data_IF_522824589215
#
_entry.id   IF_522824589215
#
_cell.length_a   1.000
_cell.length_b   1.000
_cell.length_c   1.000
_cell.angle_alpha   90.00
_cell.angle_beta   90.00
_cell.angle_gamma   90.00
#
_symmetry.space_group_name_H-M   'P 1'
#
loop_
_entity.id
_entity.type
_entity.pdbx_description
1 polymer ?
#
# COMPACT_ATOMS: atom_id res chain seq x y z
N UNK A 1 94.37 -134.47 -167.20
CA UNK A 1 93.11 -133.93 -167.59
C UNK A 1 92.71 -132.93 -166.36
N UNK A 2 92.60 -131.35 -166.45
CA UNK A 2 91.79 -130.75 -165.35
C UNK A 2 90.46 -130.55 -165.24
N UNK A 3 89.82 -130.86 -164.15
CA UNK A 3 88.23 -130.44 -163.64
C UNK A 3 88.23 -130.01 -162.64
N UNK A 4 87.12 -129.17 -162.45
CA UNK A 4 87.46 -127.81 -161.88
C UNK A 4 86.91 -127.67 -160.50
N UNK A 5 87.97 -126.76 -159.63
CA UNK A 5 87.19 -125.62 -158.52
C UNK A 5 85.93 -125.48 -158.79
N UNK A 6 85.09 -126.04 -157.83
CA UNK A 6 83.82 -125.45 -157.10
C UNK A 6 84.57 -124.95 -155.36
N UNK A 7 84.99 -124.06 -155.42
CA UNK A 7 85.04 -123.15 -154.10
C UNK A 7 83.53 -122.97 -153.33
N UNK A 8 83.20 -122.79 -152.12
CA UNK A 8 82.33 -123.18 -151.30
C UNK A 8 81.54 -121.85 -151.10
N UNK A 9 81.58 -120.80 -152.77
CA UNK A 9 80.98 -119.57 -152.39
C UNK A 9 80.19 -119.38 -153.75
N UNK A 10 79.48 -120.19 -154.11
CA UNK A 10 78.57 -120.51 -155.42
C UNK A 10 77.06 -120.19 -155.12
N UNK A 11 76.45 -119.21 -155.31
CA UNK A 11 75.03 -118.66 -154.53
C UNK A 11 73.85 -119.73 -155.23
N UNK A 12 73.94 -120.79 -156.08
CA UNK A 12 72.86 -121.47 -156.48
C UNK A 12 73.29 -122.73 -155.39
N UNK A 13 74.15 -123.13 -154.92
CA UNK A 13 74.30 -123.79 -154.11
C UNK A 13 73.72 -123.83 -152.83
N UNK A 14 74.08 -122.09 -152.25
CA UNK A 14 73.48 -121.75 -151.12
C UNK A 14 71.85 -121.87 -150.93
N UNK A 15 71.62 -120.98 -152.44
CA UNK A 15 69.98 -121.26 -152.27
C UNK A 15 69.13 -122.59 -152.29
N UNK A 16 70.00 -123.59 -153.18
CA UNK A 16 69.64 -124.52 -153.19
C UNK A 16 69.55 -125.72 -151.33
N UNK A 17 70.87 -125.19 -150.81
CA UNK A 17 70.91 -125.20 -149.24
C UNK A 17 70.14 -125.01 -148.49
N UNK A 18 69.60 -123.70 -148.63
CA UNK A 18 68.64 -123.02 -147.67
C UNK A 18 66.73 -123.41 -148.03
N UNK A 19 66.70 -124.22 -149.67
CA UNK A 19 65.45 -124.94 -150.05
C UNK A 19 65.41 -126.53 -149.55
N UNK A 20 66.87 -126.91 -149.17
CA UNK A 20 67.00 -128.09 -148.47
C UNK A 20 66.56 -128.26 -147.17
N UNK A 21 67.07 -126.76 -146.50
CA UNK A 21 66.92 -126.68 -145.19
C UNK A 21 65.42 -126.28 -144.47
N UNK A 22 65.08 -126.01 -145.73
CA UNK A 22 63.42 -125.23 -145.30
C UNK A 22 62.70 -127.02 -145.53
N UNK A 23 63.17 -127.39 -146.69
CA UNK A 23 62.43 -128.48 -146.83
C UNK A 23 62.10 -129.71 -145.68
N UNK A 24 63.55 -129.73 -145.21
CA UNK A 24 63.86 -130.48 -144.01
C UNK A 24 63.55 -130.11 -142.83
N UNK A 25 63.04 -128.87 -142.71
CA UNK A 25 62.52 -128.02 -141.42
C UNK A 25 61.32 -128.60 -141.45
N UNK A 26 60.47 -128.68 -142.68
CA UNK A 26 59.05 -128.53 -142.98
C UNK A 26 58.98 -130.24 -142.82
N UNK A 27 59.84 -130.72 -143.07
CA UNK A 27 59.44 -132.68 -142.53
C UNK A 27 59.43 -132.60 -141.30
N UNK A 28 60.56 -132.35 -140.91
CA UNK A 28 60.75 -132.34 -139.71
C UNK A 28 59.15 -132.06 -138.24
N UNK A 29 58.51 -130.83 -139.17
CA UNK A 29 57.34 -130.53 -138.69
C UNK A 29 56.00 -131.29 -139.25
N UNK A 30 56.29 -132.12 -140.30
CA UNK A 30 54.75 -132.70 -140.61
C UNK A 30 55.40 -134.14 -140.14
N UNK A 31 56.20 -134.48 -140.40
CA UNK A 31 56.61 -136.27 -139.75
C UNK A 31 56.74 -136.46 -138.25
N UNK A 32 56.72 -135.76 -137.38
CA UNK A 32 56.21 -135.72 -136.11
C UNK A 32 54.91 -135.09 -135.57
N UNK A 33 54.10 -136.41 -135.44
CA UNK A 33 52.77 -136.36 -135.21
C UNK A 33 52.06 -135.64 -134.18
N UNK A 34 52.97 -134.89 -133.08
CA UNK A 34 52.95 -134.64 -131.85
C UNK A 34 52.56 -133.04 -132.35
N UNK A 35 53.75 -132.23 -133.32
CA UNK A 35 53.60 -131.33 -132.96
C UNK A 35 52.87 -130.59 -134.58
N UNK A 36 52.30 -132.09 -135.66
CA UNK A 36 50.92 -131.77 -136.49
C UNK A 36 50.09 -131.65 -135.55
N UNK A 37 49.89 -132.05 -134.89
CA UNK A 37 48.44 -132.11 -134.15
C UNK A 37 47.91 -130.63 -133.06
N UNK A 38 49.42 -130.57 -132.38
CA UNK A 38 49.24 -129.45 -131.32
C UNK A 38 50.77 -128.37 -131.50
N UNK A 39 50.52 -127.72 -132.35
CA UNK A 39 51.95 -126.81 -132.56
C UNK A 39 51.32 -125.17 -131.70
N UNK A 40 51.71 -124.87 -130.61
CA UNK A 40 51.55 -124.00 -130.14
C UNK A 40 53.43 -123.04 -129.76
N UNK A 41 52.94 -121.82 -130.50
CA UNK A 41 54.24 -121.00 -129.92
C UNK A 41 54.48 -120.28 -128.96
N UNK A 42 55.18 -121.13 -127.57
CA UNK A 42 54.77 -121.02 -126.42
C UNK A 42 55.75 -119.82 -125.77
N UNK A 43 56.63 -119.21 -126.67
CA UNK A 43 57.30 -118.13 -126.33
C UNK A 43 56.87 -116.80 -126.59
N UNK A 44 56.12 -116.93 -127.81
CA UNK A 44 54.77 -116.01 -128.21
C UNK A 44 53.95 -115.93 -127.16
N UNK A 45 53.27 -116.90 -127.25
CA UNK A 45 52.13 -116.90 -125.95
C UNK A 45 52.78 -116.28 -124.49
N UNK A 46 53.86 -116.51 -124.08
CA UNK A 46 54.50 -115.90 -123.08
C UNK A 46 54.87 -113.84 -123.11
N UNK A 47 54.88 -113.75 -124.11
CA UNK A 47 55.45 -112.48 -124.30
C UNK A 47 54.06 -111.91 -124.39
N UNK A 48 53.14 -112.29 -125.14
CA UNK A 48 51.51 -111.68 -125.19
C UNK A 48 50.81 -111.56 -123.30
N UNK A 49 50.94 -112.44 -122.90
CA UNK A 49 51.21 -112.45 -121.25
C UNK A 49 51.39 -111.86 -120.60
N UNK A 50 52.79 -111.35 -120.70
CA UNK A 50 53.45 -110.08 -120.01
C UNK A 50 53.20 -108.86 -120.70
N UNK A 51 52.68 -108.58 -121.69
CA UNK A 51 52.15 -107.38 -122.54
C UNK A 51 50.92 -107.13 -121.83
N UNK A 52 50.15 -107.69 -121.67
CA UNK A 52 48.95 -107.84 -121.49
C UNK A 52 49.03 -107.82 -119.79
N UNK A 53 49.59 -108.12 -118.92
CA UNK A 53 50.10 -107.82 -117.53
C UNK A 53 50.27 -106.38 -117.29
N UNK A 54 51.22 -105.97 -118.34
CA UNK A 54 51.72 -104.14 -118.52
C UNK A 54 50.70 -103.79 -118.61
N UNK A 55 49.48 -103.91 -119.79
CA UNK A 55 48.80 -103.28 -119.63
C UNK A 55 47.26 -102.82 -118.61
N UNK A 56 47.44 -104.01 -117.86
CA UNK A 56 46.58 -104.07 -116.76
C UNK A 56 47.12 -103.39 -116.02
N UNK A 57 48.34 -103.32 -115.18
CA UNK A 57 49.07 -102.78 -114.17
C UNK A 57 48.79 -101.09 -114.96
N UNK A 58 48.84 -100.88 -115.82
CA UNK A 58 48.97 -99.20 -116.68
C UNK A 58 47.29 -98.71 -116.42
N UNK A 59 46.37 -99.70 -116.79
CA UNK A 59 44.89 -98.83 -116.58
C UNK A 59 44.49 -99.20 -114.99
N UNK A 60 44.74 -100.27 -114.26
CA UNK A 60 44.76 -99.98 -112.66
C UNK A 60 45.52 -98.89 -111.82
N UNK A 61 46.63 -98.45 -112.55
CA UNK A 61 47.28 -97.25 -112.06
C UNK A 61 46.38 -95.90 -112.39
N UNK A 62 45.92 -95.92 -113.44
CA UNK A 62 45.08 -94.86 -114.16
C UNK A 62 43.58 -94.77 -113.58
N UNK A 63 43.25 -95.46 -113.43
CA UNK A 63 42.05 -95.73 -112.54
C UNK A 63 42.15 -96.01 -111.28
N UNK A 64 43.74 -96.07 -110.24
CA UNK A 64 43.79 -95.38 -108.79
C UNK A 64 43.45 -93.96 -108.87
N UNK A 65 44.84 -93.52 -109.84
CA UNK A 65 44.32 -91.83 -110.32
C UNK A 65 42.97 -91.28 -110.38
N UNK A 66 42.32 -91.82 -111.22
CA UNK A 66 41.32 -91.20 -111.43
C UNK A 66 40.08 -91.02 -110.12
N UNK A 67 40.18 -92.49 -109.44
CA UNK A 67 39.83 -92.66 -107.59
C UNK A 67 39.90 -91.45 -106.98
N UNK A 68 41.32 -91.46 -106.79
CA UNK A 68 41.86 -90.00 -106.16
C UNK A 68 41.65 -88.71 -106.65
N UNK A 69 41.57 -88.23 -107.32
CA UNK A 69 41.16 -86.98 -108.31
C UNK A 69 39.61 -86.74 -107.37
N UNK A 70 38.76 -87.96 -108.15
CA UNK A 70 37.47 -88.01 -107.91
C UNK A 70 37.13 -87.87 -105.99
N UNK A 71 37.80 -88.37 -105.18
CA UNK A 71 37.63 -88.57 -104.01
C UNK A 71 38.24 -86.52 -103.47
N UNK A 72 39.14 -86.29 -104.36
CA UNK A 72 39.59 -84.88 -104.20
C UNK A 72 38.56 -83.87 -103.88
N UNK A 73 37.99 -83.81 -105.42
CA UNK A 73 36.66 -83.40 -105.77
C UNK A 73 35.69 -83.54 -104.96
N UNK A 74 35.27 -84.61 -104.59
CA UNK A 74 34.16 -84.81 -103.94
C UNK A 74 34.38 -83.77 -102.21
N UNK A 75 35.85 -83.98 -101.55
CA UNK A 75 35.97 -83.25 -100.21
C UNK A 75 35.80 -81.62 -100.62
N UNK A 76 36.25 -81.38 -101.69
CA UNK A 76 36.36 -80.22 -102.08
C UNK A 76 34.48 -79.58 -101.96
N UNK A 77 33.67 -80.78 -102.72
CA UNK A 77 32.31 -79.85 -102.82
C UNK A 77 31.76 -80.09 -101.32
N UNK A 78 31.91 -81.04 -100.57
CA UNK A 78 31.42 -81.23 -99.26
C UNK A 78 31.73 -80.04 -98.62
N UNK A 79 33.35 -79.40 -98.64
CA UNK A 79 33.51 -78.32 -98.33
C UNK A 79 32.58 -77.18 -97.96
N UNK A 80 32.58 -76.68 -99.72
CA UNK A 80 31.57 -75.54 -100.18
C UNK A 80 30.66 -75.82 -99.50
N UNK A 81 29.40 -76.92 -99.66
CA UNK A 81 28.28 -77.14 -99.01
C UNK A 81 28.04 -76.66 -97.51
N UNK A 82 28.66 -77.54 -97.16
CA UNK A 82 29.27 -76.83 -95.34
C UNK A 82 29.60 -75.60 -95.04
N UNK A 83 30.43 -74.90 -95.89
CA UNK A 83 30.49 -73.85 -95.68
C UNK A 83 29.15 -72.61 -96.32
N UNK A 84 28.65 -72.67 -97.17
CA UNK A 84 27.19 -72.36 -97.84
C UNK A 84 26.25 -72.46 -96.55
N UNK A 85 26.31 -73.49 -96.09
CA UNK A 85 24.95 -73.66 -94.99
C UNK A 85 25.19 -73.42 -94.10
N UNK A 86 26.82 -72.85 -93.77
CA UNK A 86 26.76 -71.79 -92.46
C UNK A 86 26.33 -70.44 -92.85
N UNK A 87 26.79 -70.11 -93.62
CA UNK A 87 26.62 -68.85 -94.20
C UNK A 87 25.00 -68.43 -93.95
N UNK A 88 24.01 -69.27 -94.84
CA UNK A 88 22.79 -69.39 -95.10
C UNK A 88 22.03 -68.99 -93.34
N UNK A 89 22.25 -70.30 -92.40
CA UNK A 89 22.35 -70.37 -91.03
C UNK A 89 22.53 -68.51 -90.29
N UNK A 90 23.74 -68.80 -90.49
CA UNK A 90 24.32 -67.19 -89.94
C UNK A 90 23.60 -65.62 -90.26
N UNK A 91 23.15 -66.02 -91.51
CA UNK A 91 22.20 -64.52 -92.29
C UNK A 91 20.99 -65.00 -91.50
N UNK A 92 20.14 -65.98 -91.27
CA UNK A 92 18.95 -66.20 -91.12
C UNK A 92 18.64 -65.72 -89.46
N UNK A 93 19.67 -66.44 -88.87
CA UNK A 93 19.95 -65.65 -86.98
C UNK A 93 20.54 -64.62 -86.99
N UNK A 94 20.86 -63.82 -87.87
CA UNK A 94 21.41 -62.01 -87.73
C UNK A 94 19.82 -61.53 -88.09
N UNK A 95 19.05 -62.19 -89.15
CA UNK A 95 18.04 -61.13 -89.25
C UNK A 95 16.55 -61.53 -88.81
N UNK A 96 16.88 -62.61 -87.57
CA UNK A 96 15.86 -63.26 -86.69
C UNK A 96 15.89 -62.44 -85.63
N UNK A 97 17.42 -62.22 -85.09
CA UNK A 97 17.67 -60.82 -83.90
C UNK A 97 17.64 -59.70 -84.13
N UNK A 98 17.81 -59.06 -85.86
CA UNK A 98 17.18 -57.87 -85.70
C UNK A 98 15.76 -57.55 -85.95
N UNK A 99 14.95 -58.73 -86.88
CA UNK A 99 13.85 -58.51 -86.18
C UNK A 99 13.09 -58.77 -84.94
N UNK A 100 13.78 -59.01 -83.89
CA UNK A 100 14.06 -59.34 -82.45
C UNK A 100 13.69 -58.00 -82.12
N UNK A 101 14.86 -57.19 -82.09
CA UNK A 101 15.01 -56.14 -81.84
C UNK A 101 14.23 -55.07 -82.11
N UNK A 102 13.93 -55.23 -83.81
CA UNK A 102 13.08 -53.91 -83.98
C UNK A 102 11.73 -54.13 -83.33
N UNK A 103 11.49 -55.07 -83.27
CA UNK A 103 9.78 -55.77 -82.81
C UNK A 103 9.22 -55.37 -81.57
N UNK A 104 9.87 -55.24 -80.48
CA UNK A 104 9.36 -55.03 -79.73
C UNK A 104 10.60 -54.31 -78.68
N UNK A 105 10.32 -52.71 -78.73
CA UNK A 105 11.47 -52.45 -77.31
C UNK A 105 10.89 -52.13 -76.34
N UNK A 106 10.87 -52.46 -75.11
CA UNK A 106 10.44 -52.28 -73.84
C UNK A 106 9.43 -50.83 -73.89
N UNK A 107 10.14 -49.84 -74.42
CA UNK A 107 9.34 -48.52 -74.31
C UNK A 107 8.33 -48.47 -75.35
N UNK A 108 8.18 -48.89 -76.65
CA UNK A 108 7.12 -48.79 -77.69
C UNK A 108 5.75 -49.84 -77.10
N UNK A 109 5.48 -50.92 -76.31
CA UNK A 109 5.18 -51.46 -75.65
C UNK A 109 3.72 -50.60 -74.74
N UNK A 110 2.49 -51.19 -75.39
CA UNK A 110 1.71 -50.45 -74.61
C UNK A 110 1.03 -50.22 -73.24
N UNK A 111 1.71 -51.17 -73.03
CA UNK A 111 1.81 -51.35 -70.87
C UNK A 111 3.12 -50.95 -70.72
N UNK A 112 3.92 -50.10 -71.61
CA UNK A 112 5.48 -49.71 -70.94
C UNK A 112 5.26 -48.18 -69.94
N UNK A 113 4.14 -47.65 -69.78
CA UNK A 113 3.68 -46.87 -69.14
C UNK A 113 3.68 -47.24 -67.48
N UNK A 114 2.72 -48.53 -67.77
CA UNK A 114 2.36 -48.72 -66.24
C UNK A 114 4.07 -49.68 -65.93
N UNK A 115 4.43 -49.93 -66.83
CA UNK A 115 5.95 -50.76 -66.56
C UNK A 115 6.88 -49.41 -66.05
N UNK A 116 6.97 -48.33 -65.69
CA UNK A 116 7.33 -47.38 -65.36
C UNK A 116 7.61 -47.43 -63.78
N UNK A 117 8.92 -47.04 -63.36
CA UNK A 117 9.37 -47.21 -61.99
C UNK A 117 8.63 -46.09 -61.44
N UNK A 118 7.63 -46.20 -60.04
CA UNK A 118 7.03 -45.23 -59.08
C UNK A 118 7.79 -44.24 -58.94
N UNK A 119 8.98 -44.62 -58.84
CA UNK A 119 9.80 -43.01 -59.00
C UNK A 119 9.99 -41.96 -59.83
N UNK A 120 9.13 -42.44 -61.06
CA UNK A 120 9.89 -41.62 -62.53
C UNK A 120 8.18 -40.76 -62.20
N UNK A 121 7.37 -40.92 -60.98
CA UNK A 121 6.06 -40.20 -61.42
C UNK A 121 6.30 -38.65 -60.26
N UNK A 122 5.81 -37.69 -60.82
CA UNK A 122 5.97 -36.16 -59.81
C UNK A 122 5.12 -36.62 -58.93
N UNK A 123 5.02 -35.50 -58.09
CA UNK A 123 4.72 -35.64 -56.78
C UNK A 123 3.18 -34.57 -57.15
N UNK A 124 2.16 -35.34 -56.57
CA UNK A 124 1.07 -34.65 -57.19
C UNK A 124 0.68 -33.03 -56.08
N UNK A 125 0.42 -32.33 -57.23
CA UNK A 125 -0.21 -31.17 -56.60
C UNK A 125 -1.27 -31.21 -56.20
N UNK A 126 -1.37 -31.24 -54.79
CA UNK A 126 -2.64 -30.98 -53.68
C UNK A 126 -3.78 -30.47 -54.05
N UNK A 127 -2.85 -28.51 -54.46
CA UNK A 127 -4.27 -27.85 -54.49
C UNK A 127 -4.35 -27.23 -55.96
N UNK A 128 -4.23 -28.20 -56.96
CA UNK A 128 -4.74 -28.25 -58.29
C UNK A 128 -5.99 -29.50 -58.23
N UNK A 129 -5.96 -30.47 -56.89
CA UNK A 129 -7.01 -30.97 -56.97
C UNK A 129 -7.95 -30.94 -57.32
N UNK A 130 -9.16 -31.46 -57.89
CA UNK A 130 -10.43 -30.87 -57.55
C UNK A 130 -11.11 -31.97 -56.19
N UNK A 131 -12.18 -31.40 -55.67
CA UNK A 131 -13.10 -32.09 -54.50
C UNK A 131 -13.19 -33.31 -54.30
N UNK A 132 -13.88 -33.72 -55.80
CA UNK A 132 -14.17 -35.31 -56.16
C UNK A 132 -12.88 -36.35 -56.33
N UNK A 133 -11.80 -35.68 -56.10
CA UNK A 133 -10.13 -36.77 -56.08
C UNK A 133 -9.87 -36.90 -54.72
N UNK A 134 -10.28 -36.11 -53.56
CA UNK A 134 -10.25 -36.60 -52.13
C UNK A 134 -8.92 -36.01 -51.95
N UNK A 135 -8.22 -35.65 -52.31
CA UNK A 135 -6.40 -35.29 -52.06
C UNK A 135 -6.31 -33.96 -51.04
N UNK A 136 -7.39 -33.25 -51.34
CA UNK A 136 -7.68 -31.77 -50.51
C UNK A 136 -8.43 -31.90 -49.59
N UNK A 137 -8.47 -31.87 -48.41
CA UNK A 137 -9.58 -31.02 -47.52
C UNK A 137 -9.46 -30.05 -46.55
N UNK A 138 -10.24 -29.54 -46.54
CA UNK A 138 -10.75 -27.72 -45.99
C UNK A 138 -10.38 -27.87 -44.56
N UNK A 139 -10.56 -29.27 -43.84
CA UNK A 139 -10.61 -29.18 -43.07
C UNK A 139 -9.08 -29.98 -41.67
N UNK A 140 -8.26 -29.83 -42.81
CA UNK A 140 -7.00 -30.16 -42.41
C UNK A 140 -6.20 -29.29 -41.98
N UNK A 141 -6.29 -27.88 -41.94
CA UNK A 141 -5.40 -26.45 -41.44
C UNK A 141 -4.19 -26.68 -41.61
N UNK A 142 -3.53 -26.56 -42.88
CA UNK A 142 -1.96 -26.53 -43.04
C UNK A 142 -1.64 -24.90 -42.43
N UNK A 143 -2.05 -23.99 -41.68
CA UNK A 143 -1.74 -22.94 -40.99
C UNK A 143 -2.27 -23.10 -39.70
N UNK A 144 -2.14 -24.45 -38.73
CA UNK A 144 -3.01 -24.28 -37.62
C UNK A 144 -1.70 -23.97 -36.55
N UNK A 145 -0.61 -24.09 -36.86
CA UNK A 145 0.58 -23.82 -35.78
C UNK A 145 0.88 -21.93 -35.70
N UNK A 146 0.46 -21.52 -37.13
CA UNK A 146 0.82 -20.10 -37.68
C UNK A 146 -0.46 -19.28 -36.69
N UNK A 147 -1.47 -19.82 -37.01
CA UNK A 147 -2.94 -19.55 -36.44
C UNK A 147 -2.55 -19.18 -34.76
N UNK A 148 -2.62 -20.08 -34.30
CA UNK A 148 -2.12 -20.31 -33.01
C UNK A 148 -1.23 -19.63 -32.07
N UNK A 149 -0.05 -19.55 -32.56
CA UNK A 149 0.76 -18.60 -32.65
C UNK A 149 0.68 -17.05 -32.15
N UNK A 150 -0.56 -16.96 -33.48
CA UNK A 150 -1.18 -15.01 -33.42
C UNK A 150 -2.57 -14.89 -32.85
N UNK A 151 -3.42 -15.99 -32.31
CA UNK A 151 -4.21 -16.10 -30.96
C UNK A 151 -3.29 -15.78 -29.64
N UNK A 152 -2.06 -16.79 -29.72
CA UNK A 152 -1.46 -16.33 -28.32
C UNK A 152 -1.11 -15.32 -28.25
N UNK A 153 -0.61 -14.01 -29.48
CA UNK A 153 0.49 -13.50 -28.95
C UNK A 153 -0.81 -12.22 -28.49
N UNK A 154 -1.84 -12.69 -29.77
CA UNK A 154 -3.27 -11.01 -29.53
C UNK A 154 -3.68 -11.57 -28.01
N UNK A 155 -3.35 -12.55 -27.06
CA UNK A 155 -4.17 -12.73 -26.09
C UNK A 155 -3.04 -12.34 -24.98
N UNK A 156 -1.92 -12.52 -25.21
CA UNK A 156 -0.89 -11.64 -24.58
C UNK A 156 -0.47 -10.35 -24.74
N UNK A 157 -1.01 -10.10 -25.92
CA UNK A 157 -0.71 -8.39 -26.00
C UNK A 157 -2.03 -7.49 -25.36
N UNK A 158 -3.65 -8.28 -25.12
CA UNK A 158 -4.77 -7.84 -24.55
C UNK A 158 -4.18 -7.97 -22.95
N UNK A 159 -3.59 -9.62 -22.49
CA UNK A 159 -3.40 -9.43 -21.22
C UNK A 159 -2.56 -8.33 -20.49
N UNK A 160 -1.21 -7.75 -20.87
CA UNK A 160 -0.78 -6.98 -20.97
C UNK A 160 -1.18 -5.41 -20.54
N UNK A 161 -1.92 -5.13 -21.81
CA UNK A 161 -3.15 -3.80 -21.89
C UNK A 161 -3.76 -3.34 -20.77
N UNK A 162 -4.23 -5.24 -20.15
CA UNK A 162 -5.56 -4.83 -18.74
C UNK A 162 -4.85 -5.21 -17.65
N UNK A 163 -3.56 -5.28 -17.87
CA UNK A 163 -2.96 -5.54 -16.47
C UNK A 163 -2.22 -4.43 -16.07
N UNK A 164 -1.41 -3.34 -17.50
CA UNK A 164 -1.32 -1.96 -16.90
C UNK A 164 -2.18 -0.78 -16.85
N UNK A 165 -3.90 -1.23 -17.60
CA UNK A 165 -4.78 -0.03 -17.23
C UNK A 165 -5.24 -0.77 -15.90
N UNK A 166 -5.23 -1.54 -15.45
CA UNK A 166 -5.37 -2.22 -13.85
C UNK A 166 -4.58 -1.15 -12.76
N UNK A 167 -3.20 -1.41 -13.18
CA UNK A 167 -1.99 -0.52 -12.72
C UNK A 167 -2.24 0.60 -12.53
N UNK A 168 -2.67 1.27 -13.49
CA UNK A 168 -3.12 2.61 -14.03
C UNK A 168 -3.98 2.82 -12.64
N UNK A 169 -5.01 2.22 -13.11
CA UNK A 169 -6.31 2.63 -12.70
C UNK A 169 -5.81 2.56 -11.17
N UNK A 170 -5.47 1.54 -9.91
CA UNK A 170 -4.80 1.41 -8.95
C UNK A 170 -4.08 2.55 -8.67
N UNK A 171 -3.20 2.87 -9.15
CA UNK A 171 -2.48 3.72 -8.82
C UNK A 171 -3.21 5.03 -9.17
N UNK A 172 -4.14 5.72 -9.90
CA UNK A 172 -5.01 6.73 -9.52
C UNK A 172 -5.90 6.99 -8.38
N UNK A 173 -6.51 5.75 -7.94
CA UNK A 173 -7.27 5.46 -6.53
C UNK A 173 -6.19 5.47 -5.59
N UNK A 174 -5.17 5.21 -5.41
CA UNK A 174 -3.98 5.31 -4.32
C UNK A 174 -3.89 6.66 -4.63
N UNK A 175 -3.67 7.58 -5.31
CA UNK A 175 -3.18 8.88 -4.96
C UNK A 175 -4.99 10.00 -4.89
N UNK A 176 -5.52 9.59 -5.12
CA UNK A 176 -7.12 10.02 -4.76
C UNK A 176 -7.42 9.76 -3.53
N UNK A 177 -6.67 8.83 -3.05
CA UNK A 177 -6.68 8.17 -1.29
C UNK A 177 -5.91 9.23 -0.93
N UNK A 178 -4.80 9.45 -0.69
CA UNK A 178 -4.05 9.92 -0.61
C UNK A 178 -4.34 11.69 -0.50
N UNK A 179 -4.83 12.06 -1.60
CA UNK A 179 -5.45 13.55 -2.09
C UNK A 179 -6.29 13.62 -0.45
N UNK A 180 -7.52 12.72 -0.49
CA UNK A 180 -8.49 13.09 0.15
C UNK A 180 -8.27 12.86 1.12
N UNK A 181 -7.03 11.76 2.11
CA UNK A 181 -6.59 11.74 3.39
C UNK A 181 -5.79 13.14 3.88
N UNK A 182 -5.34 13.94 3.08
CA UNK A 182 -4.43 15.11 2.97
C UNK A 182 -5.83 16.51 3.14
N UNK A 183 -6.68 16.15 2.52
CA UNK A 183 -7.67 17.25 2.72
C UNK A 183 -8.29 16.96 3.94
N UNK A 184 -8.45 15.69 4.52
CA UNK A 184 -9.09 15.44 5.89
C UNK A 184 -7.75 15.65 7.08
N UNK A 185 -7.42 15.64 6.77
CA UNK A 185 -5.67 16.75 7.87
C UNK A 185 -5.92 17.77 7.87
N UNK A 186 -5.86 18.36 6.73
CA UNK A 186 -6.12 19.72 6.41
C UNK A 186 -7.03 20.14 7.31
N UNK A 187 -8.38 19.64 7.02
CA UNK A 187 -9.61 20.07 7.70
C UNK A 187 -9.76 19.55 8.93
N UNK A 188 -9.04 19.29 9.37
CA UNK A 188 -8.94 18.53 11.26
C UNK A 188 -8.16 19.47 11.81
N UNK A 189 -7.06 20.10 11.09
CA UNK A 189 -6.05 20.71 11.90
C UNK A 189 -6.87 22.36 12.04
N UNK A 190 -7.73 22.68 10.75
CA UNK A 190 -8.34 24.16 10.79
C UNK A 190 -9.41 23.92 12.16
N UNK A 191 -10.40 23.06 11.75
CA UNK A 191 -10.90 22.36 12.91
C UNK A 191 -9.92 22.68 14.56
N UNK A 192 -9.30 22.16 15.04
CA UNK A 192 -8.29 22.55 16.26
C UNK A 192 -7.69 23.83 16.35
N UNK A 193 -7.46 24.53 15.63
CA UNK A 193 -6.95 25.81 15.48
C UNK A 193 -8.40 26.35 16.21
N UNK A 194 -9.54 26.60 14.95
CA UNK A 194 -10.28 27.41 15.51
C UNK A 194 -11.14 26.86 16.68
N UNK A 195 -11.42 25.19 17.42
CA UNK A 195 -11.63 25.16 18.71
C UNK A 195 -10.51 25.90 19.76
N UNK A 196 -9.53 26.16 18.96
CA UNK A 196 -8.28 26.32 19.83
C UNK A 196 -8.14 27.97 20.18
N UNK A 197 -8.39 29.02 19.48
CA UNK A 197 -9.00 30.55 19.32
C UNK A 197 -10.31 30.84 19.79
N UNK A 198 -11.76 29.91 19.18
CA UNK A 198 -12.45 29.96 20.40
C UNK A 198 -12.58 29.83 22.03
N UNK A 199 -11.85 28.97 22.39
CA UNK A 199 -11.73 28.29 23.87
C UNK A 199 -10.69 29.58 24.67
N UNK A 200 -9.57 30.09 23.54
CA UNK A 200 -8.95 31.52 24.08
C UNK A 200 -9.71 33.01 24.07
N UNK A 201 -10.45 32.86 23.20
CA UNK A 201 -11.67 34.01 23.33
C UNK A 201 -12.59 34.11 24.60
N UNK A 202 -13.27 32.96 24.79
CA UNK A 202 -14.20 32.51 25.99
C UNK A 202 -13.26 32.63 26.83
N UNK A 203 -12.08 32.48 27.30
CA UNK A 203 -11.18 32.84 28.14
C UNK A 203 -10.62 34.34 28.52
N UNK A 204 -10.79 35.32 27.44
CA UNK A 204 -10.37 36.21 27.84
C UNK A 204 -11.60 36.56 27.65
N UNK A 205 -12.72 36.79 27.64
CA UNK A 205 -14.05 37.50 27.61
C UNK A 205 -14.35 37.02 29.16
N UNK A 206 -14.20 36.02 29.93
CA UNK A 206 -14.27 35.59 31.27
C UNK A 206 -13.27 36.21 32.07
N UNK A 207 -12.20 36.49 31.69
CA UNK A 207 -11.45 36.91 32.89
C UNK A 207 -11.67 38.88 32.54
N UNK A 208 -12.39 39.33 31.40
CA UNK A 208 -12.81 40.61 31.76
C UNK A 208 -14.10 40.77 32.60
N UNK A 209 -14.43 39.80 32.23
CA UNK A 209 -16.33 39.96 32.90
C UNK A 209 -16.18 39.88 34.64
N UNK A 210 -14.68 39.13 35.07
CA UNK A 210 -14.17 38.88 36.07
C UNK A 210 -13.67 40.12 36.81
N UNK A 211 -12.61 40.85 35.82
CA UNK A 211 -12.50 42.17 36.24
C UNK A 211 -13.54 43.16 36.61
N UNK A 212 -14.06 43.35 35.40
CA UNK A 212 -15.23 44.03 36.06
C UNK A 212 -15.80 43.77 36.70
N UNK A 213 -16.33 42.26 37.51
CA UNK A 213 -17.50 41.89 39.00
C UNK A 213 -16.54 42.55 39.69
N UNK A 214 -15.02 42.15 39.99
CA UNK A 214 -14.57 42.40 40.68
C UNK A 214 -14.18 43.80 41.10
N UNK A 215 -14.17 45.34 40.03
CA UNK A 215 -14.02 46.77 40.11
C UNK A 215 -15.45 47.11 40.57
N UNK A 216 -16.56 46.58 40.23
CA UNK A 216 -18.28 46.59 40.59
C UNK A 216 -17.96 46.29 42.10
N UNK A 217 -17.17 44.96 42.67
CA UNK A 217 -17.69 45.23 43.87
C UNK A 217 -16.78 45.51 45.09
N UNK A 218 -15.79 46.25 44.37
CA UNK A 218 -14.69 47.19 44.75
C UNK A 218 -15.75 48.44 45.09
N UNK A 219 -16.15 48.93 43.94
CA UNK A 219 -16.34 50.52 44.23
C UNK A 219 -18.57 50.28 45.04
N UNK A 220 -18.95 49.57 45.38
CA UNK A 220 -20.07 49.16 45.74
C UNK A 220 -19.37 49.31 47.13
N UNK A 221 -18.35 48.31 47.52
CA UNK A 221 -17.58 48.38 48.83
C UNK A 221 -17.67 49.93 49.63
N UNK A 222 -16.95 50.41 48.38
CA UNK A 222 -15.91 51.74 48.97
C UNK A 222 -17.47 52.46 48.85
N UNK A 223 -18.39 52.55 48.43
CA UNK A 223 -19.68 53.47 48.71
C UNK A 223 -20.57 52.68 50.13
N UNK A 224 -20.50 51.71 50.06
CA UNK A 224 -21.02 51.27 51.89
C UNK A 224 -20.39 51.71 52.34
N UNK A 225 -18.93 51.74 52.48
CA UNK A 225 -17.93 52.44 53.51
C UNK A 225 -18.32 54.02 53.97
N UNK A 226 -18.28 54.78 52.76
CA UNK A 226 -18.43 56.06 52.80
C UNK A 226 -20.17 56.42 53.35
N UNK A 227 -21.20 55.59 52.62
CA UNK A 227 -22.36 55.74 53.54
C UNK A 227 -22.50 55.69 55.04
N UNK A 228 -21.73 54.37 55.67
CA UNK A 228 -21.07 54.10 57.11
C UNK A 228 -20.53 55.10 57.60
N UNK A 229 -19.59 55.56 57.17
CA UNK A 229 -19.00 57.42 57.40
C UNK A 229 -19.88 57.84 57.62
N UNK A 230 -20.72 58.39 56.92
CA UNK A 230 -21.63 59.20 57.23
C UNK A 230 -22.62 59.42 57.73
N UNK A 231 -23.20 57.80 58.07
CA UNK A 231 -24.05 57.70 59.10
C UNK A 231 -23.36 57.91 60.36
N UNK A 232 -22.50 56.95 60.66
CA UNK A 232 -21.56 57.42 62.30
C UNK A 232 -21.54 58.90 62.42
N UNK A 233 -20.94 59.88 61.53
CA UNK A 233 -20.89 61.25 61.47
C UNK A 233 -22.22 61.74 62.00
N UNK A 234 -23.40 61.57 60.99
CA UNK A 234 -24.30 61.98 61.31
C UNK A 234 -25.20 61.72 62.88
N UNK A 235 -24.98 60.20 63.24
CA UNK A 235 -25.15 59.93 64.66
C UNK A 235 -24.55 60.38 65.59
N UNK A 236 -23.23 60.58 65.01
CA UNK A 236 -22.41 61.57 66.52
C UNK A 236 -23.20 62.72 66.59
N UNK A 237 -23.05 63.91 65.60
CA UNK A 237 -23.97 64.78 65.41
C UNK A 237 -24.80 65.16 65.93
N UNK A 238 -25.69 64.03 65.91
CA UNK A 238 -27.29 64.01 66.33
C UNK A 238 -27.09 63.60 68.19
N UNK A 239 -25.87 62.67 68.64
CA UNK A 239 -25.53 62.40 69.57
C UNK A 239 -24.88 64.09 70.47
N UNK A 240 -24.11 64.68 70.02
CA UNK A 240 -23.61 66.21 70.23
C UNK A 240 -24.87 66.92 70.71
N UNK A 241 -25.60 66.99 69.50
CA UNK A 241 -27.28 67.87 69.60
C UNK A 241 -27.63 67.72 70.45
N UNK A 242 -28.31 66.46 70.61
CA UNK A 242 -29.16 65.78 71.79
C UNK A 242 -28.51 65.99 73.37
N UNK A 243 -27.48 65.93 73.64
CA UNK A 243 -26.54 65.88 74.74
C UNK A 243 -26.30 67.76 75.32
N UNK A 244 -26.11 68.30 74.16
CA UNK A 244 -26.07 70.28 74.40
C UNK A 244 -27.57 70.16 74.20
N UNK A 245 -28.40 69.83 74.04
CA UNK A 245 -29.50 70.51 74.07
C UNK A 245 -29.92 70.83 75.47
N UNK A 246 -30.92 72.12 75.34
CA UNK A 246 -31.32 72.80 77.03
C UNK A 246 -32.32 72.10 77.35
N UNK A 247 -32.60 70.82 76.64
CA UNK A 247 -33.54 69.88 77.70
C UNK A 247 -32.86 68.87 78.06
N UNK A 248 -31.79 68.09 77.81
CA UNK A 248 -31.39 67.36 78.58
C UNK A 248 -29.53 68.15 79.62
N UNK A 249 -29.59 68.76 79.23
CA UNK A 249 -28.91 69.90 79.96
C UNK A 249 -29.17 70.57 81.18
N UNK A 250 -30.60 70.61 81.40
CA UNK A 250 -31.26 71.00 82.20
C UNK A 250 -31.01 72.69 82.35
N UNK A 251 -30.48 73.24 81.35
CA UNK A 251 -30.44 74.97 81.19
C UNK A 251 -31.23 75.71 81.97
N UNK A 252 -31.19 76.39 82.90
CA UNK A 252 -31.45 77.39 83.83
C UNK A 252 -31.62 78.46 83.35
N UNK A 253 -30.98 78.87 81.94
CA UNK A 253 -30.74 80.00 81.86
C UNK A 253 -31.80 79.86 80.37
N UNK A 254 -33.03 79.18 80.28
CA UNK A 254 -34.01 78.77 79.77
C UNK A 254 -35.19 79.55 80.15
N UNK A 255 -35.16 79.69 81.49
CA UNK A 255 -36.12 80.58 82.50
C UNK A 255 -36.08 82.07 82.67
N UNK A 256 -35.09 82.65 81.78
CA UNK A 256 -34.62 83.83 81.69
C UNK A 256 -35.45 84.64 80.77
N UNK A 257 -36.33 85.48 80.95
CA UNK A 257 -36.79 86.42 79.61
C UNK A 257 -36.35 87.76 79.44
N UNK A 258 -36.19 88.94 78.65
CA UNK A 258 -35.53 89.72 78.29
C UNK A 258 -35.81 90.63 79.13
N UNK A 259 -36.73 90.48 79.77
CA UNK A 259 -37.06 91.76 81.53
C UNK A 259 -36.05 90.78 82.59
N UNK A 260 -35.00 91.86 82.97
CA UNK A 260 -34.60 91.62 84.41
C UNK A 260 -35.50 91.44 85.23
N UNK A 261 -35.66 90.21 85.89
CA UNK A 261 -36.37 89.85 87.07
C UNK A 261 -37.23 89.11 86.99
N UNK A 262 -37.56 89.31 85.89
CA UNK A 262 -39.18 88.32 85.44
C UNK A 262 -38.70 87.21 84.71
N UNK A 263 -38.99 85.95 85.30
CA UNK A 263 -38.60 84.65 84.93
C UNK A 263 -40.20 84.11 84.22
N UNK A 264 -39.78 83.01 83.13
CA UNK A 264 -40.46 82.56 82.46
C UNK A 264 -41.28 80.81 83.53
N UNK A 265 -42.48 81.15 83.68
CA UNK A 265 -43.21 80.07 84.60
C UNK A 265 -43.25 78.61 84.14
N UNK A 266 -43.18 78.56 83.15
CA UNK A 266 -43.18 76.59 82.42
C UNK A 266 -41.74 76.47 82.27
N UNK A 267 -40.66 76.91 82.42
CA UNK A 267 -39.76 76.77 82.67
C UNK A 267 -38.38 77.12 83.86
N UNK A 268 -38.75 77.31 85.02
CA UNK A 268 -38.46 77.34 86.47
C UNK A 268 -38.10 76.81 86.73
N UNK A 269 -36.91 76.10 87.08
CA UNK A 269 -36.37 74.85 87.90
C UNK A 269 -35.48 75.67 89.21
N UNK A 270 -36.26 76.53 90.13
CA UNK A 270 -35.70 76.83 91.12
C UNK A 270 -35.11 78.14 91.15
N UNK A 271 -34.53 78.69 92.47
CA UNK A 271 -33.61 79.33 92.77
C UNK A 271 -32.04 78.82 92.45
N UNK A 272 -31.59 79.96 91.87
CA UNK A 272 -29.66 79.96 91.31
C UNK A 272 -29.27 79.88 92.53
N UNK A 273 -28.08 78.46 92.57
CA UNK A 273 -27.16 78.69 93.89
C UNK A 273 -26.39 79.99 94.79
N UNK A 274 -26.89 81.02 93.42
CA UNK A 274 -25.74 82.31 94.43
C UNK A 274 -27.26 83.25 95.52
N UNK A 275 -28.34 82.43 94.44
CA UNK A 275 -29.74 83.41 95.44
C UNK A 275 -30.01 82.52 96.73
N UNK A 276 -29.56 81.28 96.62
CA UNK A 276 -30.12 80.49 97.94
C UNK A 276 -28.85 80.33 98.84
N UNK A 277 -27.28 81.15 97.96
CA UNK A 277 -26.33 81.33 99.16
C UNK A 277 -26.77 82.59 99.55
N UNK A 278 -27.61 83.66 99.22
CA UNK A 278 -27.46 85.34 99.78
C UNK A 278 -28.70 84.61 100.87
N UNK A 279 -29.41 84.01 100.53
CA UNK A 279 -30.78 83.56 101.28
C UNK A 279 -30.16 82.90 102.81
N UNK A 280 -29.28 81.98 102.25
CA UNK A 280 -28.86 81.31 103.82
C UNK A 280 -27.93 82.55 104.68
N UNK A 281 -27.13 83.03 103.94
CA UNK A 281 -25.65 84.09 104.17
C UNK A 281 -27.07 84.90 105.26
N UNK A 282 -28.53 85.54 104.70
CA UNK A 282 -29.52 86.59 105.34
C UNK A 282 -30.01 85.84 106.91
N UNK A 283 -30.28 84.52 106.33
CA UNK A 283 -30.95 83.58 107.45
C UNK A 283 -29.52 83.89 108.67
N UNK A 284 -28.14 83.87 108.32
CA UNK A 284 -27.40 83.55 109.18
C UNK A 284 -26.82 85.02 110.26
N UNK A 285 -27.50 85.87 109.05
CA UNK A 285 -27.34 87.02 109.76
C UNK A 285 -28.73 87.54 110.93
N UNK A 286 -29.94 87.36 109.94
CA UNK A 286 -30.47 87.40 111.26
C UNK A 286 -30.56 86.46 112.23
N UNK A 287 -30.11 85.22 112.68
CA UNK A 287 -29.93 84.35 113.40
C UNK A 287 -29.25 85.35 114.40
N UNK A 288 -27.73 85.71 114.11
CA UNK A 288 -27.04 86.58 114.91
C UNK A 288 -27.23 88.23 115.34
N UNK A 289 -28.65 88.57 114.88
CA UNK A 289 -29.02 89.96 115.22
C UNK A 289 -29.86 90.00 116.01
N UNK A 290 -31.16 88.10 116.31
CA UNK A 290 -31.81 87.50 117.03
C UNK A 290 -31.04 87.16 118.24
N UNK A 291 -29.98 86.70 118.36
CA UNK A 291 -29.15 86.47 119.41
C UNK A 291 -29.22 87.49 120.40
N UNK A 292 -27.98 88.69 119.22
CA UNK A 292 -27.68 89.77 120.25
C UNK A 292 -28.89 90.37 120.68
N UNK A 293 -30.24 90.50 120.56
CA UNK A 293 -31.16 91.47 120.94
C UNK A 293 -31.83 90.66 122.40
N UNK A 294 -31.47 89.48 121.72
CA UNK A 294 -32.02 88.23 123.09
C UNK A 294 -31.12 88.72 123.88
N UNK A 295 -30.17 88.69 124.04
CA UNK A 295 -28.97 89.65 125.38
C UNK A 295 -29.02 90.67 125.91
N UNK A 296 -28.68 91.93 124.90
CA UNK A 296 -29.58 93.01 125.15
C UNK A 296 -30.92 93.21 126.19
N UNK A 297 -32.12 92.33 125.66
CA UNK A 297 -33.28 92.14 126.30
C UNK A 297 -32.73 91.94 127.73
N UNK A 298 -31.84 90.76 127.80
CA UNK A 298 -31.63 90.08 129.41
C UNK A 298 -31.11 91.06 130.51
N UNK A 299 -30.35 91.78 129.37
CA UNK A 299 -29.54 92.80 130.39
C UNK A 299 -30.06 93.93 130.78
N UNK A 300 -31.37 94.35 129.67
CA UNK A 300 -32.06 95.47 130.23
C UNK A 300 -33.24 94.89 131.67
N UNK A 301 -33.74 93.56 131.39
CA UNK A 301 -34.34 92.51 132.15
C UNK A 301 -33.70 92.87 133.75
N UNK A 302 -32.17 92.65 133.34
CA UNK A 302 -31.26 92.59 134.92
C UNK A 302 -31.44 93.76 135.11
N UNK A 303 -31.34 95.21 134.14
CA UNK A 303 -30.96 96.44 135.12
C UNK A 303 -32.19 96.89 136.04
N UNK A 304 -33.04 96.21 135.01
CA UNK A 304 -34.55 96.83 135.46
C UNK A 304 -35.20 96.00 137.05
N UNK A 305 -34.67 94.47 137.08
CA UNK A 305 -34.99 93.86 138.28
C UNK A 305 -34.01 94.29 139.37
N UNK A 306 -32.55 94.98 139.29
CA UNK A 306 -31.49 95.56 139.70
C UNK A 306 -32.37 97.25 140.46
N UNK A 307 -33.10 97.64 139.32
CA UNK A 307 -33.68 99.31 139.95
C UNK A 307 -35.24 98.62 140.90
N UNK A 308 -35.82 97.44 140.75
CA UNK A 308 -36.93 97.20 141.55
C UNK A 308 -36.64 96.72 142.61
N UNK A 309 -35.60 96.16 143.23
CA UNK A 309 -34.97 95.52 144.31
C UNK A 309 -34.31 96.57 144.66
N UNK A 310 -33.95 97.91 144.40
CA UNK A 310 -33.63 99.45 145.34
C UNK A 310 -34.39 99.92 145.57
N UNK A 311 -35.81 99.93 144.51
CA UNK A 311 -36.92 100.56 145.12
C UNK A 311 -37.61 99.80 146.14
N UNK A 312 -37.58 98.73 145.79
CA UNK A 312 -38.49 97.57 147.17
C UNK A 312 -37.74 97.92 148.41
N UNK A 313 -36.09 98.09 148.60
CA UNK A 313 -35.43 98.29 149.62
C UNK A 313 -35.74 99.90 149.94
N UNK A 314 -35.58 100.97 149.12
CA UNK A 314 -36.27 102.21 149.89
C UNK A 314 -37.79 101.94 150.49
N UNK A 315 -38.33 101.56 149.65
CA UNK A 315 -40.38 101.43 150.39
C UNK A 315 -39.85 100.64 152.07
N UNK A 316 -39.21 99.66 151.81
CA UNK A 316 -38.85 98.62 153.49
C UNK A 316 -38.47 99.85 154.51
N UNK A 317 -37.23 100.95 154.15
CA UNK A 317 -36.89 101.92 154.42
C UNK A 317 -37.80 102.72 154.79
N UNK A 318 -38.47 103.57 154.26
CA UNK A 318 -39.87 104.67 154.56
C UNK A 318 -40.65 103.63 155.29
N UNK A 319 -41.23 102.52 155.11
CA UNK A 319 -42.39 101.86 156.27
C UNK A 319 -42.30 101.82 157.68
N UNK A 320 -40.70 101.19 157.66
CA UNK A 320 -39.86 101.11 158.64
C UNK A 320 -39.94 102.23 159.52
N UNK A 321 -39.65 103.50 158.87
CA UNK A 321 -39.28 104.98 159.37
C UNK A 321 -40.42 105.23 159.87
N UNK A 322 -41.65 105.36 159.07
CA UNK A 322 -43.25 105.10 159.62
C UNK A 322 -43.55 105.11 160.49
N UNK A 323 -43.39 103.23 160.62
CA UNK A 323 -43.83 102.58 161.95
C UNK A 323 -42.78 103.09 163.04
N UNK A 324 -42.14 103.57 163.28
CA UNK A 324 -41.29 104.41 164.37
C UNK A 324 -41.75 105.45 164.86
N UNK A 325 -42.22 106.25 163.54
CA UNK A 325 -42.89 107.37 164.37
C UNK A 325 -44.45 107.17 164.86
N UNK A 326 -44.86 106.17 164.66
CA UNK A 326 -46.35 105.72 164.66
C UNK A 326 -46.43 105.34 166.27
N UNK A 327 -45.60 104.34 166.86
CA UNK A 327 -45.02 103.92 168.18
C UNK A 327 -44.42 105.53 169.13
N UNK A 328 -43.77 106.15 168.62
CA UNK A 328 -42.78 107.77 169.30
C UNK A 328 -44.50 108.28 169.67
N UNK A 329 -45.66 108.67 168.64
CA UNK A 329 -46.34 109.28 169.04
C UNK A 329 -47.60 108.57 169.85
N UNK A 330 -47.35 107.42 169.90
CA UNK A 330 -48.41 106.59 170.62
C UNK A 330 -47.60 106.22 172.05
N UNK A 331 -46.34 106.83 172.50
CA UNK A 331 -45.84 106.92 173.31
C UNK A 331 -46.40 108.34 174.61
N UNK A 332 -45.87 109.14 173.67
CA UNK A 332 -45.78 110.97 173.89
C UNK A 332 -47.75 110.76 174.87
N UNK A 333 -48.52 110.10 173.25
CA UNK A 333 -49.55 110.52 173.88
C UNK A 333 -50.27 109.94 175.69
N UNK A 334 -49.26 108.47 175.81
CA UNK A 334 -49.89 107.97 177.04
C UNK A 334 -48.94 108.96 178.21
N UNK A 335 -48.24 109.26 178.06
CA UNK A 335 -47.18 110.50 179.14
C UNK A 335 -48.47 111.69 178.86
N UNK A 336 -49.02 112.48 178.26
CA UNK A 336 -49.99 113.42 178.82
C UNK A 336 -50.98 113.21 179.56
N UNK A 337 -51.79 111.94 179.18
CA UNK A 337 -52.68 111.55 179.57
C UNK A 337 -52.46 110.84 181.59
N UNK A 338 -51.10 110.49 181.66
CA UNK A 338 -50.68 110.61 183.06
C UNK A 338 -50.56 111.84 183.63
N UNK A 339 -49.97 113.00 183.40
CA UNK A 339 -50.09 114.03 183.63
C UNK A 339 -51.69 114.66 184.21
N UNK A 340 -52.29 114.52 183.20
CA UNK A 340 -53.82 115.02 183.30
C UNK A 340 -54.24 114.16 184.73
N UNK A 341 -54.53 113.36 184.80
CA UNK A 341 -54.50 112.27 185.84
C UNK A 341 -53.89 112.53 187.37
N UNK A 342 -52.76 113.36 187.24
CA UNK A 342 -52.12 113.71 188.43
C UNK A 342 -52.66 115.06 188.44
N UNK A 343 -53.10 116.06 187.65
CA UNK A 343 -53.53 117.12 188.15
C UNK A 343 -55.01 117.68 188.87
N UNK A 344 -56.13 116.13 188.08
CA UNK A 344 -57.11 116.22 188.85
C UNK A 344 -57.31 115.42 190.70
N UNK A 345 -56.12 114.99 191.10
CA UNK A 345 -56.41 115.06 192.72
C UNK A 345 -55.91 116.13 193.53
N UNK A 346 -55.05 116.85 192.37
CA UNK A 346 -55.20 118.34 193.84
C UNK A 346 -56.06 119.65 193.58
N UNK A 347 -57.63 119.40 193.51
CA UNK A 347 -58.75 120.21 193.70
C UNK A 347 -60.08 120.03 194.38
#
# INVERSE_FOLDING_TARGET
MVLPNFTADDPEIRRAEARRARDNERVKKLHDGRLRNIGADIAGVKNQLEEKKEREMQEAREEENYAKEQEEIRRYLIRVEADEAAQKREEASKLQREWMNQSLTRSERREADIARSIRDISALDVDKCSVSSAQNFDGEDRMRHDRLRLQAAQVRDWTLNQLSDKEARAQQEMQEERAYSERLQTISRFQQEAEAEFDQDRAAKALEIRRFNEALVAAQRSQRSKLKERNETMDEDEIIATCTSDFLSENSLQARTSNPGRVRVDHWKGMSKEEQRKIVSYNDQLLQEKQQKKSEDRQRELEESRNHMNTLRQMTEYEHEAEKKRILSKMELQQTLKQQVQEAKER
#
